data_IF_583751972280
#
_entry.id   IF_583751972280
#
_cell.length_a   1.000
_cell.length_b   1.000
_cell.length_c   1.000
_cell.angle_alpha   90.00
_cell.angle_beta   90.00
_cell.angle_gamma   90.00
#
_symmetry.space_group_name_H-M   'P 1'
#
loop_
_entity.id
_entity.type
_entity.pdbx_description
1 polymer ?
#
# COMPACT_ATOMS: atom_id res chain seq x y z
N UNK A 1 1.21 10.50 -24.82
CA UNK A 1 1.40 9.40 -25.94
C UNK A 1 0.30 8.42 -26.48
N UNK A 2 0.04 8.20 -27.45
CA UNK A 2 -0.67 7.49 -28.30
C UNK A 2 -1.44 6.18 -27.50
N UNK A 3 -2.41 5.95 -27.07
CA UNK A 3 -2.59 4.59 -26.69
C UNK A 3 -2.13 3.33 -27.11
N UNK A 4 -2.44 3.30 -28.00
CA UNK A 4 -2.04 1.83 -28.80
C UNK A 4 -0.47 1.59 -29.26
N UNK A 5 0.50 2.60 -29.02
CA UNK A 5 1.87 2.66 -28.76
C UNK A 5 1.82 1.89 -27.26
N UNK A 6 1.21 1.87 -26.35
CA UNK A 6 1.56 2.09 -24.95
C UNK A 6 1.30 0.49 -25.06
N UNK A 7 0.35 -0.36 -25.54
CA UNK A 7 -0.89 -1.41 -25.49
C UNK A 7 0.60 -2.48 -25.94
N UNK A 8 0.93 -1.69 -27.24
CA UNK A 8 1.73 -2.51 -28.09
C UNK A 8 2.64 -2.84 -27.72
N UNK A 9 3.68 -1.86 -27.00
CA UNK A 9 4.92 -1.82 -26.28
C UNK A 9 5.20 -2.98 -25.41
N UNK A 10 3.89 -2.71 -24.56
CA UNK A 10 3.73 -3.75 -22.93
C UNK A 10 3.62 -5.01 -23.51
N UNK A 11 2.82 -5.19 -24.81
CA UNK A 11 2.66 -6.50 -24.91
C UNK A 11 3.99 -7.37 -25.25
N UNK A 12 4.84 -6.74 -26.27
CA UNK A 12 5.78 -7.07 -26.87
C UNK A 12 7.24 -7.00 -25.78
N UNK A 13 7.09 -6.71 -24.44
CA UNK A 13 8.10 -6.22 -23.85
C UNK A 13 8.18 -7.86 -22.81
N UNK A 14 8.97 -8.61 -22.66
CA UNK A 14 9.49 -9.81 -21.67
C UNK A 14 9.94 -9.16 -20.38
N UNK A 15 9.70 -8.99 -19.23
CA UNK A 15 10.02 -8.68 -17.75
C UNK A 15 10.24 -9.48 -17.06
N UNK A 16 10.87 -10.74 -17.23
CA UNK A 16 10.75 -11.75 -16.52
C UNK A 16 11.44 -11.44 -15.34
N UNK A 17 12.43 -10.75 -15.09
CA UNK A 17 13.42 -9.85 -13.62
C UNK A 17 12.39 -9.05 -13.33
N UNK A 18 11.65 -8.89 -13.59
CA UNK A 18 10.90 -7.02 -13.18
C UNK A 18 10.56 -7.44 -11.88
N UNK A 19 11.09 -6.31 -10.79
CA UNK A 19 11.41 -6.26 -9.25
C UNK A 19 10.46 -5.40 -9.03
N UNK A 20 10.44 -4.11 -9.16
CA UNK A 20 10.26 -2.65 -8.95
C UNK A 20 9.40 -2.28 -10.25
N UNK A 21 8.24 -1.95 -9.73
CA UNK A 21 6.79 -0.83 -10.65
C UNK A 21 6.51 -0.01 -10.03
N UNK A 22 6.57 1.35 -10.99
CA UNK A 22 5.83 2.44 -10.35
C UNK A 22 4.81 3.26 -11.27
N UNK A 23 3.64 3.56 -10.53
CA UNK A 23 2.52 4.53 -11.83
C UNK A 23 2.37 5.71 -10.96
N UNK A 24 2.24 6.80 -11.90
CA UNK A 24 2.19 8.23 -11.66
C UNK A 24 0.92 8.94 -11.41
N UNK A 25 1.25 10.40 -11.53
CA UNK A 25 -0.33 10.97 -10.73
C UNK A 25 -1.73 10.79 -11.49
N UNK A 26 -1.28 10.57 -13.03
CA UNK A 26 -2.59 10.75 -13.92
C UNK A 26 -2.70 9.28 -14.19
N UNK A 27 -2.10 8.25 -13.06
CA UNK A 27 -2.24 6.64 -14.14
C UNK A 27 -4.13 6.60 -14.25
N UNK A 28 -5.35 7.22 -13.35
CA UNK A 28 -6.23 6.84 -13.32
C UNK A 28 -6.97 7.44 -14.72
N UNK A 29 -6.49 8.82 -14.84
CA UNK A 29 -6.95 9.32 -16.29
C UNK A 29 -6.54 9.08 -17.34
N UNK A 30 -5.29 8.76 -17.46
CA UNK A 30 -4.53 7.99 -18.61
C UNK A 30 -4.10 6.65 -18.97
N UNK A 31 -4.52 5.91 -18.34
CA UNK A 31 -4.43 4.53 -18.67
C UNK A 31 -5.47 3.73 -17.64
N UNK A 32 -6.33 3.16 -18.47
CA UNK A 32 -7.33 2.04 -18.47
C UNK A 32 -6.46 0.57 -16.92
N UNK A 33 -7.32 1.06 -16.44
CA UNK A 33 -6.51 0.36 -15.06
C UNK A 33 -6.11 -1.25 -15.49
N UNK A 34 -7.83 -1.78 -16.36
CA UNK A 34 -7.43 -2.74 -16.64
C UNK A 34 -6.06 -3.42 -17.94
N UNK A 35 -5.17 -2.41 -18.67
CA UNK A 35 -3.49 -2.53 -18.82
C UNK A 35 -3.05 -2.90 -18.32
N UNK A 36 -2.65 -1.87 -16.93
CA UNK A 36 -1.76 -1.69 -15.72
C UNK A 36 -2.05 -3.46 -15.22
N UNK A 37 -3.08 -3.89 -14.69
CA UNK A 37 -3.89 -4.70 -14.09
C UNK A 37 -3.32 -6.03 -15.05
N UNK A 38 -3.41 -6.42 -16.64
CA UNK A 38 -3.51 -7.18 -17.09
C UNK A 38 -1.10 -7.20 -17.07
N UNK A 39 -1.06 -6.01 -17.35
CA UNK A 39 0.77 -5.92 -17.25
C UNK A 39 1.34 -6.60 -15.94
N UNK A 40 0.68 -6.18 -15.03
CA UNK A 40 0.73 -6.87 -13.57
C UNK A 40 0.33 -8.49 -13.85
N UNK A 41 -0.34 -9.11 -14.15
CA UNK A 41 -0.37 -10.52 -14.30
C UNK A 41 0.29 -10.92 -15.26
N UNK A 42 0.47 -10.45 -15.94
CA UNK A 42 1.83 -10.99 -16.48
C UNK A 42 3.46 -11.25 -16.29
N UNK A 43 3.77 -9.97 -15.39
CA UNK A 43 5.36 -9.56 -15.18
C UNK A 43 5.30 -9.66 -13.36
N UNK A 44 4.30 -9.61 -12.83
CA UNK A 44 3.81 -9.09 -11.35
C UNK A 44 4.34 -10.23 -10.25
N UNK A 45 4.59 -11.61 -10.95
CA UNK A 45 4.94 -12.78 -10.51
C UNK A 45 6.49 -12.82 -9.57
N UNK A 46 7.09 -11.63 -9.91
CA UNK A 46 8.31 -11.56 -9.44
C UNK A 46 8.34 -10.35 -9.17
N UNK A 47 7.26 -9.50 -8.71
CA UNK A 47 7.40 -7.87 -8.39
C UNK A 47 7.26 -8.18 -7.03
N UNK A 48 8.69 -7.35 -6.32
CA UNK A 48 8.48 -7.09 -5.03
C UNK A 48 8.86 -5.35 -4.47
N UNK A 49 8.41 -4.52 -5.27
CA UNK A 49 8.46 -3.31 -5.12
C UNK A 49 7.26 -2.64 -5.37
N UNK A 50 6.44 -2.00 -5.39
CA UNK A 50 5.36 -1.18 -6.14
C UNK A 50 4.95 0.13 -5.60
N UNK A 51 5.18 0.89 -6.36
CA UNK A 51 4.92 2.14 -5.70
C UNK A 51 3.35 2.81 -6.88
N UNK A 52 2.52 3.60 -6.41
CA UNK A 52 1.20 4.52 -6.83
C UNK A 52 1.20 5.83 -6.26
N UNK A 53 1.49 6.70 -7.38
CA UNK A 53 1.44 8.04 -7.42
C UNK A 53 -0.22 8.37 -7.74
N UNK A 54 -0.70 9.22 -7.30
CA UNK A 54 -1.79 9.69 -7.38
C UNK A 54 -2.49 10.76 -6.87
N UNK A 55 -2.74 12.17 -7.53
CA UNK A 55 -2.95 13.34 -6.60
C UNK A 55 -4.80 13.17 -6.77
N UNK A 56 -5.36 12.77 -7.58
CA UNK A 56 -6.84 12.48 -7.82
C UNK A 56 -7.34 10.61 -7.37
N UNK A 57 -8.79 11.26 -6.95
CA UNK A 57 -8.92 9.80 -6.25
C UNK A 57 -9.24 8.66 -7.43
N UNK A 58 -8.67 7.33 -6.35
CA UNK A 58 -8.42 6.27 -6.71
C UNK A 58 -9.55 5.32 -6.11
N UNK A 59 -10.00 4.60 -7.28
CA UNK A 59 -11.27 3.23 -6.80
C UNK A 59 -10.26 2.44 -6.39
N UNK A 60 -10.68 2.08 -4.98
CA UNK A 60 -10.13 1.05 -4.48
C UNK A 60 -10.59 -0.17 -4.82
N UNK A 61 -11.21 -0.58 -5.38
CA UNK A 61 -11.45 -1.99 -6.12
C UNK A 61 -10.13 -2.17 -7.17
N UNK A 62 -10.01 -0.99 -7.98
CA UNK A 62 -9.06 -1.37 -9.17
C UNK A 62 -7.45 -1.49 -8.36
N UNK A 63 -7.01 -0.43 -7.58
CA UNK A 63 -6.08 -0.29 -6.30
C UNK A 63 -5.90 -2.09 -6.27
N UNK A 64 -6.86 -2.92 -5.79
CA UNK A 64 -7.20 -3.98 -4.57
C UNK A 64 -6.72 -4.98 -5.92
N UNK A 65 -7.03 -4.82 -6.81
CA UNK A 65 -6.83 -6.02 -8.28
C UNK A 65 -5.81 -5.28 -8.67
N UNK A 66 -4.98 -4.48 -8.43
CA UNK A 66 -3.73 -4.33 -9.11
C UNK A 66 -2.73 -4.64 -8.14
N UNK A 67 -3.15 -4.70 -6.74
CA UNK A 67 -2.14 -5.58 -5.75
C UNK A 67 -2.29 -7.13 -5.69
N UNK A 68 -3.54 -7.72 -6.17
CA UNK A 68 -3.77 -9.12 -6.10
C UNK A 68 -2.98 -9.63 -7.33
N UNK A 69 -2.84 -8.84 -8.89
CA UNK A 69 -2.24 -9.03 -9.57
C UNK A 69 -0.23 -9.39 -9.33
N UNK A 70 -0.31 -8.54 -8.08
CA UNK A 70 1.31 -8.80 -8.10
C UNK A 70 1.38 -9.43 -6.33
N UNK A 71 1.58 -10.63 -6.31
CA UNK A 71 0.81 -11.04 -4.35
C UNK A 71 2.41 -11.33 -3.73
N UNK A 72 3.42 -11.23 -4.54
CA UNK A 72 4.81 -10.95 -3.56
C UNK A 72 5.56 -9.66 -3.44
N UNK A 73 4.39 -8.56 -3.14
CA UNK A 73 5.12 -7.51 -3.02
C UNK A 73 5.56 -7.37 -1.53
N UNK A 74 6.56 -6.96 -1.43
CA UNK A 74 7.32 -6.79 0.16
C UNK A 74 7.20 -5.18 0.25
N UNK A 75 7.28 -4.56 -0.29
CA UNK A 75 7.44 -2.65 -0.19
C UNK A 75 6.30 -2.17 -1.02
N UNK A 76 5.28 -1.62 -0.33
CA UNK A 76 4.02 -1.07 -1.49
C UNK A 76 3.88 0.84 -0.80
N UNK A 77 4.45 1.61 -1.97
CA UNK A 77 4.56 3.08 -1.92
C UNK A 77 3.45 3.45 -2.35
N UNK A 78 2.17 4.65 -1.64
CA UNK A 78 1.43 5.49 -1.89
C UNK A 78 1.87 6.58 -1.54
N UNK A 79 1.77 7.53 -2.69
CA UNK A 79 2.40 8.91 -2.63
C UNK A 79 0.97 9.72 -3.60
N UNK A 80 0.59 11.06 -2.83
CA UNK A 80 -0.21 11.81 -3.28
C UNK A 80 -1.75 12.15 -2.51
N UNK A 81 -2.26 13.14 -3.13
CA UNK A 81 -3.91 13.32 -1.85
C UNK A 81 -4.78 12.67 -2.46
N UNK A 82 -4.87 12.03 -3.75
CA UNK A 82 -5.78 10.73 -4.18
C UNK A 82 -6.30 9.48 -3.15
N UNK A 83 -5.23 9.36 -2.38
CA UNK A 83 -4.76 7.80 -2.46
C UNK A 83 -5.08 7.76 -0.31
N UNK A 84 -5.62 9.25 0.00
CA UNK A 84 -6.05 8.59 1.32
C UNK A 84 -7.09 7.29 1.79
N UNK A 85 -7.97 7.57 1.26
CA UNK A 85 -8.96 6.46 1.33
C UNK A 85 -8.85 4.90 0.98
N UNK A 86 -7.78 5.15 0.15
CA UNK A 86 -7.06 3.88 -0.37
C UNK A 86 -6.10 3.11 0.29
N UNK A 87 -5.32 3.51 1.21
CA UNK A 87 -4.30 3.54 2.50
C UNK A 87 -5.37 3.39 3.16
N UNK A 88 -6.55 3.92 3.96
CA UNK A 88 -7.02 3.69 4.80
C UNK A 88 -7.69 2.16 4.89
N UNK A 89 -8.51 1.54 3.50
CA UNK A 89 -8.49 0.43 2.91
C UNK A 89 -7.99 -0.90 3.30
N UNK A 90 -6.41 -0.34 2.79
CA UNK A 90 -5.16 -1.20 2.87
C UNK A 90 -4.98 -1.53 4.44
N UNK A 91 -4.99 -0.20 5.33
CA UNK A 91 -4.89 -0.69 6.63
C UNK A 91 -5.82 -1.22 7.21
N UNK A 92 -7.28 -0.96 7.00
CA UNK A 92 -8.43 -1.94 7.54
C UNK A 92 -8.59 -3.43 6.56
N UNK A 93 -8.07 -3.34 5.49
CA UNK A 93 -7.67 -5.36 5.33
C UNK A 93 -6.84 -5.88 5.43
N UNK A 94 -5.58 -5.43 5.83
CA UNK A 94 -4.41 -5.74 6.79
C UNK A 94 -4.44 -6.25 8.23
N UNK A 95 -5.45 -5.48 8.34
CA UNK A 95 -6.23 -5.81 9.76
C UNK A 95 -6.80 -6.31 10.40
N UNK A 96 -7.77 -6.89 9.03
CA UNK A 96 -8.65 -7.77 9.10
C UNK A 96 -8.41 -9.39 8.97
N UNK A 97 -7.18 -9.23 8.65
CA UNK A 97 -6.60 -10.64 7.91
C UNK A 97 -5.84 -11.35 9.21
N UNK A 98 -6.50 -12.26 9.52
CA UNK A 98 -5.71 -13.34 10.79
C UNK A 98 -5.71 -14.16 9.86
N UNK A 99 -4.58 -15.21 10.10
CA UNK A 99 -4.01 -16.45 9.76
C UNK A 99 -5.38 -17.66 9.35
N UNK A 100 -5.96 -18.14 8.89
CA UNK A 100 -7.21 -18.86 8.77
C UNK A 100 -6.21 -20.08 8.93
N UNK A 101 -6.47 -20.72 10.57
CA UNK A 101 -5.49 -21.98 10.98
C UNK A 101 -5.54 -22.92 9.44
N UNK A 102 -4.24 -23.40 9.48
CA UNK A 102 -3.66 -24.68 8.60
C UNK A 102 -4.65 -25.96 8.36
N UNK A 103 -5.92 -26.22 7.72
CA UNK A 103 -5.87 -27.11 7.59
C UNK A 103 -6.47 -27.74 6.29
N UNK A 104 -5.69 -27.06 5.08
CA UNK A 104 -6.40 -27.18 3.64
C UNK A 104 -5.24 -27.57 2.39
N UNK A 105 -4.64 -28.34 2.28
CA UNK A 105 -3.44 -28.72 1.47
C UNK A 105 -3.43 -27.99 -0.12
N UNK A 106 -4.05 -27.33 -0.02
CA UNK A 106 -4.43 -25.89 -1.29
C UNK A 106 -4.27 -24.49 -0.95
N UNK A 107 -2.59 -24.34 -1.09
CA UNK A 107 -1.49 -23.42 -1.52
C UNK A 107 -2.00 -21.87 -1.35
N UNK A 108 -2.89 -21.61 -1.06
CA UNK A 108 -3.56 -19.89 -1.78
C UNK A 108 -4.32 -19.01 0.08
N UNK A 109 -4.19 -19.58 1.38
CA UNK A 109 -4.95 -18.85 2.64
C UNK A 109 -3.92 -17.69 2.56
N UNK A 110 -2.81 -17.21 1.91
CA UNK A 110 -2.04 -16.01 2.85
C UNK A 110 -3.11 -15.01 2.54
N UNK A 111 -3.06 -14.74 3.93
CA UNK A 111 -3.61 -12.97 4.30
C UNK A 111 -3.63 -11.87 3.14
N UNK A 112 -4.45 -11.24 3.24
CA UNK A 112 -3.95 -9.62 2.32
C UNK A 112 -2.74 -9.00 2.03
N UNK A 113 -1.78 -9.47 1.23
CA UNK A 113 -0.22 -8.71 1.40
C UNK A 113 0.50 -9.73 2.02
N UNK A 114 0.56 -10.81 2.28
CA UNK A 114 0.98 -11.77 3.25
C UNK A 114 3.06 -11.64 3.46
N UNK A 115 3.59 -11.11 2.35
CA UNK A 115 4.51 -10.84 2.07
C UNK A 115 4.78 -9.39 2.16
N UNK A 116 4.28 -8.62 2.59
CA UNK A 116 4.28 -7.04 2.68
C UNK A 116 4.81 -6.93 3.77
N UNK A 117 6.58 -5.94 4.00
CA UNK A 117 7.49 -5.76 5.13
C UNK A 117 7.58 -4.31 4.96
N UNK A 118 7.00 -3.56 4.00
CA UNK A 118 7.11 -2.11 4.40
C UNK A 118 6.32 -1.28 3.77
N UNK A 119 4.88 -0.83 4.34
CA UNK A 119 4.26 0.13 3.59
C UNK A 119 4.60 1.83 4.12
N UNK A 120 4.82 2.11 3.14
CA UNK A 120 4.96 3.53 2.59
C UNK A 120 3.98 4.34 2.21
N UNK A 121 3.56 5.84 2.93
CA UNK A 121 2.29 6.51 2.62
C UNK A 121 2.80 8.16 2.79
N UNK A 122 3.07 8.80 1.67
CA UNK A 122 3.62 10.34 1.71
C UNK A 122 2.55 11.01 0.69
N UNK A 123 2.80 12.24 1.22
CA UNK A 123 1.99 13.69 0.68
C UNK A 123 0.87 13.69 0.52
N UNK A 124 0.08 12.83 1.63
CA UNK A 124 -1.34 12.67 1.89
C UNK A 124 -2.23 14.04 2.60
N UNK A 125 -3.78 14.28 2.46
CA UNK A 125 -4.14 14.68 3.52
C UNK A 125 -4.15 14.41 4.74
N UNK A 126 -5.05 13.15 5.59
CA UNK A 126 -5.57 12.58 6.18
C UNK A 126 -6.23 10.92 6.57
N UNK A 127 -5.57 10.58 7.42
CA UNK A 127 -5.77 8.93 7.46
C UNK A 127 -7.10 9.01 8.46
N UNK A 128 -7.89 7.91 8.35
CA UNK A 128 -9.25 7.70 9.43
C UNK A 128 -8.99 6.22 9.91
N UNK A 129 -7.92 5.70 9.24
CA UNK A 129 -7.95 4.23 9.59
C UNK A 129 -7.08 3.64 10.62
N UNK A 130 -6.21 5.01 11.98
CA UNK A 130 -5.39 4.56 12.48
C UNK A 130 -5.88 3.69 14.31
N UNK A 131 -6.92 3.65 14.04
CA UNK A 131 -7.50 2.20 14.82
C UNK A 131 -7.30 0.98 14.40
N UNK A 132 -6.76 0.65 12.92
CA UNK A 132 -6.57 -0.50 12.54
C UNK A 132 -5.02 -0.80 12.83
N UNK A 133 -3.76 -0.26 13.18
CA UNK A 133 -2.54 0.22 13.06
C UNK A 133 -2.12 -0.90 14.45
N UNK A 134 -3.06 -0.59 15.58
CA UNK A 134 -2.88 -1.51 16.79
C UNK A 134 -3.05 -3.33 16.38
N UNK A 135 -4.17 -3.23 15.42
CA UNK A 135 -4.88 -4.71 15.11
C UNK A 135 -3.59 -5.55 14.27
N UNK A 136 -3.19 -4.34 13.66
CA UNK A 136 -2.37 -5.34 12.31
C UNK A 136 -0.91 -5.99 12.90
N UNK A 137 -0.87 -5.36 14.17
CA UNK A 137 0.01 -5.99 14.82
C UNK A 137 0.00 -7.03 16.14
N UNK A 138 -1.16 -7.18 16.18
CA UNK A 138 -1.72 -8.04 16.89
C UNK A 138 -1.48 -9.88 16.63
N UNK A 139 -1.41 -9.70 15.24
CA UNK A 139 -0.70 -10.97 13.77
C UNK A 139 0.44 -11.24 13.86
N UNK A 140 0.98 -12.35 14.74
CA UNK A 140 2.31 -12.34 15.01
C UNK A 140 3.41 -12.53 13.44
N UNK A 141 2.61 -12.70 12.23
CA UNK A 141 3.36 -12.51 11.11
C UNK A 141 3.58 -11.40 9.85
N UNK A 142 2.85 -10.23 10.92
CA UNK A 142 3.08 -9.06 10.89
C UNK A 142 3.69 -8.16 11.69
N UNK A 143 4.73 -8.49 12.87
CA UNK A 143 5.58 -8.09 13.85
C UNK A 143 6.87 -7.39 12.83
N UNK A 144 7.08 -7.81 11.44
CA UNK A 144 8.46 -7.27 10.64
C UNK A 144 7.65 -6.15 9.79
N UNK A 145 6.88 -5.89 10.02
CA UNK A 145 6.02 -5.13 8.82
C UNK A 145 6.55 -3.52 9.60
N UNK A 146 7.17 -3.10 8.48
CA UNK A 146 7.36 -1.15 8.83
C UNK A 146 6.42 -0.56 8.77
N UNK A 147 5.87 0.54 9.12
CA UNK A 147 4.88 1.47 8.39
C UNK A 147 5.26 2.90 8.57
N UNK A 148 5.96 4.04 7.37
CA UNK A 148 5.75 4.93 7.68
C UNK A 148 5.04 5.66 7.28
N UNK A 149 4.27 6.52 7.55
CA UNK A 149 3.10 7.33 7.08
C UNK A 149 3.34 9.29 7.35
N UNK A 150 2.98 9.88 6.39
CA UNK A 150 3.68 11.22 6.47
C UNK A 150 2.35 11.85 5.77
N UNK A 151 1.10 12.42 6.71
CA UNK A 151 -0.10 12.53 6.36
C UNK A 151 -0.04 13.59 6.55
N UNK A 152 -0.98 14.65 6.02
CA UNK A 152 -0.80 16.01 5.95
C UNK A 152 -1.19 16.43 7.67
N UNK A 153 -2.40 15.73 8.03
CA UNK A 153 -2.94 16.14 9.57
C UNK A 153 -3.09 14.81 9.71
N UNK A 154 -2.56 14.80 11.17
CA UNK A 154 -2.74 13.23 12.73
C UNK A 154 -3.77 13.49 13.42
N UNK A 155 -4.98 13.40 13.14
CA UNK A 155 -5.85 13.54 14.09
C UNK A 155 -5.96 12.08 14.96
N UNK A 156 -5.49 11.85 16.15
CA UNK A 156 -5.69 10.65 16.32
C UNK A 156 -6.27 10.24 17.69
N UNK A 157 -7.66 9.44 18.74
CA UNK A 157 -7.90 9.35 19.81
C UNK A 157 -6.74 9.29 20.52
N UNK A 158 -6.85 9.77 22.18
CA UNK A 158 -5.68 9.40 23.06
C UNK A 158 -5.52 7.92 23.32
N UNK A 159 -7.10 7.00 23.03
CA UNK A 159 -6.63 5.64 23.50
C UNK A 159 -6.32 4.63 22.46
N UNK A 160 -5.79 5.24 21.33
CA UNK A 160 -5.16 4.30 19.64
C UNK A 160 -3.86 5.46 20.25
N UNK A 161 -3.97 7.10 20.29
CA UNK A 161 -2.09 7.12 20.33
C UNK A 161 -1.16 6.48 21.46
N UNK A 162 -1.86 6.30 22.56
CA UNK A 162 -1.25 5.10 23.82
C UNK A 162 -0.62 3.95 22.82
N UNK A 163 -1.83 3.01 22.19
CA UNK A 163 -1.24 2.05 21.65
C UNK A 163 -0.48 2.28 20.62
N UNK A 164 0.08 2.90 20.24
CA UNK A 164 0.94 3.11 18.79
C UNK A 164 2.08 3.28 19.71
N UNK A 165 2.15 4.40 20.64
CA UNK A 165 3.30 4.60 21.58
C UNK A 165 3.45 2.80 22.02
N UNK A 166 3.16 2.23 22.48
CA UNK A 166 3.28 0.71 23.19
C UNK A 166 3.88 -0.01 21.70
N UNK A 167 3.21 0.24 20.60
CA UNK A 167 3.78 -0.59 19.73
C UNK A 167 5.58 -0.76 19.52
N UNK A 168 5.63 1.26 19.06
CA UNK A 168 6.87 1.34 19.02
C UNK A 168 7.91 0.96 20.29
N UNK A 169 7.73 0.89 21.68
CA UNK A 169 8.35 0.60 22.81
C UNK A 169 8.18 -0.89 22.80
N UNK A 170 7.60 -1.48 21.90
CA UNK A 170 7.72 -3.12 21.85
C UNK A 170 9.34 -3.30 20.87
N UNK A 171 9.48 -2.16 19.82
CA UNK A 171 10.40 -2.03 18.90
C UNK A 171 9.72 -2.35 17.56
N UNK A 172 8.35 -1.89 16.98
CA UNK A 172 7.27 -1.98 16.02
C UNK A 172 8.13 -0.46 15.29
N UNK A 173 8.66 -1.33 13.83
CA UNK A 173 9.07 0.04 13.03
C UNK A 173 7.67 0.88 12.50
N UNK A 174 7.17 1.73 13.64
CA UNK A 174 6.32 2.65 13.02
C UNK A 174 6.67 4.18 13.02
N UNK A 175 6.78 4.53 12.25
CA UNK A 175 7.01 6.07 11.71
C UNK A 175 5.77 7.01 11.52
N UNK A 176 5.48 8.00 11.79
CA UNK A 176 4.16 8.77 11.82
C UNK A 176 4.46 10.40 11.94
N UNK A 177 4.43 11.00 10.66
CA UNK A 177 4.92 12.54 10.21
C UNK A 177 4.31 13.15 10.51
N UNK A 178 4.07 14.43 11.06
CA UNK A 178 2.96 15.04 11.10
C UNK A 178 3.77 16.54 10.33
N UNK A 179 3.33 17.00 8.49
CA UNK A 179 3.64 17.66 8.37
C UNK A 179 2.93 19.26 7.98
N UNK A 180 1.62 19.36 8.80
CA UNK A 180 1.14 20.51 8.90
C UNK A 180 2.06 21.16 10.15
N UNK A 181 2.80 20.58 10.76
CA UNK A 181 3.71 20.77 11.88
C UNK A 181 5.07 21.87 11.00
N UNK A 182 5.38 21.21 10.35
CA UNK A 182 6.57 21.31 8.87
C UNK A 182 6.00 22.48 8.33
N UNK A 183 4.87 23.50 8.39
CA UNK A 183 4.33 24.29 7.70
C UNK A 183 4.21 25.55 8.47
N UNK A 184 4.46 25.19 9.81
CA UNK A 184 3.92 26.61 11.35
C UNK A 184 5.42 26.41 11.65
N UNK A 185 6.26 25.96 11.30
CA UNK A 185 8.08 26.35 11.59
C UNK A 185 8.31 26.82 11.05
N UNK A 186 7.69 27.22 10.19
CA UNK A 186 8.94 28.75 8.84
C UNK A 186 9.68 29.48 9.88
N UNK A 187 11.09 28.55 9.69
CA UNK A 187 12.34 29.50 9.40
C UNK A 187 13.04 29.40 7.72
#
# INVERSE_FOLDING_TARGET
MRMEVFTRIVNLLELPSLKSCSFGAHFWENIIAADAIAFLMRFGSCLTTFELHQDEGAPFEDVEQLLHAAPHIQCLTFTGYGLSLVVDKVLERLSASPPSHVTSQTGDNAGFLSKLQNLEYYSGPELNAWACIPLIFQSPHRNLLGLNLEPGAVIISDEVSNELVQLVDQGIKLRIYDVSRRLSTGI
#
